data_IF_628031271908
#
_entry.id   IF_628031271908
#
_cell.length_a   1.000
_cell.length_b   1.000
_cell.length_c   1.000
_cell.angle_alpha   90.00
_cell.angle_beta   90.00
_cell.angle_gamma   90.00
#
_symmetry.space_group_name_H-M   'P 1'
#
loop_
_entity.id
_entity.type
_entity.pdbx_description
1 polymer ?
#
# COMPACT_ATOMS: atom_id res chain seq x y z
N UNK A 1 -35.10 15.08 -30.31
CA UNK A 1 -35.27 15.25 -28.71
C UNK A 1 -33.70 14.77 -28.52
N UNK A 2 -32.98 16.42 -27.94
CA UNK A 2 -32.13 16.19 -26.55
C UNK A 2 -32.06 15.76 -25.63
N UNK A 3 -31.40 14.63 -25.57
CA UNK A 3 -31.12 14.16 -23.99
C UNK A 3 -30.94 14.91 -23.42
N UNK A 4 -31.59 14.84 -21.77
CA UNK A 4 -31.92 16.10 -20.83
C UNK A 4 -30.08 15.44 -20.18
N UNK A 5 -28.89 16.54 -19.93
CA UNK A 5 -28.06 16.77 -19.28
C UNK A 5 -28.33 16.21 -17.71
N UNK A 6 -27.38 15.08 -17.02
CA UNK A 6 -27.56 14.53 -15.77
C UNK A 6 -27.38 16.42 -14.94
N UNK A 7 -28.48 16.29 -13.82
CA UNK A 7 -27.87 17.66 -12.84
C UNK A 7 -26.70 17.79 -12.53
N UNK A 8 -26.55 19.19 -12.09
CA UNK A 8 -25.37 19.03 -11.69
C UNK A 8 -24.84 18.83 -10.37
N UNK A 9 -24.01 18.13 -10.13
CA UNK A 9 -23.41 17.80 -8.39
C UNK A 9 -23.67 18.65 -7.67
N UNK A 10 -23.91 19.00 -7.05
CA UNK A 10 -24.05 19.58 -5.89
C UNK A 10 -22.80 19.69 -5.07
N UNK A 11 -22.29 20.99 -4.69
CA UNK A 11 -20.74 21.30 -4.66
C UNK A 11 -20.57 20.82 -3.61
N UNK A 12 -18.99 20.47 -3.84
CA UNK A 12 -17.64 20.50 -2.78
C UNK A 12 -16.74 21.60 -3.63
N UNK A 13 -15.85 22.11 -2.63
CA UNK A 13 -15.05 23.17 -3.03
C UNK A 13 -13.98 22.63 -4.01
N UNK A 14 -13.86 23.25 -5.23
CA UNK A 14 -12.76 23.06 -6.15
C UNK A 14 -11.31 22.79 -5.45
N UNK A 15 -10.51 21.14 -5.63
CA UNK A 15 -9.58 20.88 -5.39
C UNK A 15 -8.58 22.40 -6.71
N UNK A 16 -7.69 23.31 -5.87
CA UNK A 16 -6.90 23.36 -7.63
C UNK A 16 -6.18 22.97 -7.81
N UNK A 17 -5.57 21.30 -7.16
CA UNK A 17 -4.81 20.64 -7.77
C UNK A 17 -5.79 19.89 -8.53
N UNK A 18 -5.08 19.35 -9.93
CA UNK A 18 -6.13 18.82 -11.08
C UNK A 18 -5.83 17.30 -11.07
N UNK A 19 -5.13 16.65 -9.77
CA UNK A 19 -5.16 15.24 -9.29
C UNK A 19 -6.39 14.77 -8.85
N UNK A 20 -7.04 15.75 -8.27
CA UNK A 20 -8.03 15.60 -7.54
C UNK A 20 -9.52 16.34 -7.84
N UNK A 21 -9.35 16.27 -9.23
CA UNK A 21 -10.71 17.18 -9.99
C UNK A 21 -11.99 16.02 -10.43
N UNK A 22 -13.40 15.70 -9.71
CA UNK A 22 -13.83 15.17 -10.14
C UNK A 22 -14.09 13.78 -10.09
N UNK A 23 -12.60 13.30 -8.98
CA UNK A 23 -12.58 12.23 -8.25
C UNK A 23 -12.90 11.77 -7.06
N UNK A 24 -14.05 12.31 -7.08
CA UNK A 24 -14.56 11.97 -5.58
C UNK A 24 -15.15 10.43 -5.32
N UNK A 25 -14.87 9.77 -4.51
CA UNK A 25 -14.99 8.59 -3.58
C UNK A 25 -16.03 8.58 -3.88
N UNK A 26 -16.46 7.18 -4.81
CA UNK A 26 -18.32 6.43 -4.72
C UNK A 26 -18.33 5.33 -4.01
N UNK A 27 -19.51 4.60 -3.57
CA UNK A 27 -19.58 3.38 -3.03
C UNK A 27 -18.76 2.40 -4.25
N UNK A 28 -19.03 2.58 -5.32
CA UNK A 28 -18.42 1.92 -6.21
C UNK A 28 -17.49 1.69 -7.09
N UNK A 29 -16.43 2.66 -6.27
CA UNK A 29 -15.02 2.77 -6.95
C UNK A 29 -14.50 2.97 -5.58
N UNK A 30 -14.65 3.08 -4.78
CA UNK A 30 -14.36 3.04 -3.30
C UNK A 30 -13.40 1.73 -3.10
N UNK A 31 -12.30 1.33 -3.31
CA UNK A 31 -11.54 0.30 -2.57
C UNK A 31 -10.12 0.47 -3.33
N UNK A 32 -9.43 0.93 -2.67
CA UNK A 32 -8.29 1.43 -2.43
C UNK A 32 -7.31 0.94 -3.00
N UNK A 33 -6.85 0.01 -4.27
CA UNK A 33 -6.41 -1.11 -4.86
C UNK A 33 -4.73 -0.22 -4.43
N UNK A 34 -4.52 -0.93 -2.84
CA UNK A 34 -2.98 -0.58 -2.40
C UNK A 34 -2.79 -2.05 -2.68
N UNK A 35 -0.95 -1.68 -2.94
CA UNK A 35 -0.26 -3.11 -2.84
C UNK A 35 -0.52 -3.85 -1.61
N UNK A 36 -1.03 -3.36 -0.44
CA UNK A 36 -1.36 -3.28 0.90
C UNK A 36 -2.57 -4.72 1.00
N UNK A 37 -3.72 -4.56 -0.04
CA UNK A 37 -4.32 -5.43 -0.26
C UNK A 37 -4.19 -6.32 -1.29
N UNK A 38 -3.58 -6.04 -1.94
CA UNK A 38 -2.65 -7.66 -2.78
C UNK A 38 -2.09 -8.32 -1.76
N UNK A 39 -1.27 -8.36 -1.23
CA UNK A 39 -0.25 -8.61 -0.12
C UNK A 39 -1.22 -9.79 0.71
N UNK A 40 -2.17 -8.86 1.76
CA UNK A 40 -2.81 -9.43 2.41
C UNK A 40 -4.08 -10.79 1.60
N UNK A 41 -4.63 -10.29 0.59
CA UNK A 41 -5.47 -11.14 -0.47
C UNK A 41 -4.68 -12.00 -0.97
N UNK A 42 -3.36 -12.37 -1.24
CA UNK A 42 -2.57 -13.14 -1.95
C UNK A 42 -2.09 -14.15 -1.08
N UNK A 43 -1.92 -13.24 0.22
CA UNK A 43 -1.61 -14.91 1.65
C UNK A 43 -2.66 -15.45 2.18
N UNK A 44 -3.86 -14.90 1.98
CA UNK A 44 -4.72 -15.65 2.23
C UNK A 44 -5.48 -16.99 1.33
N UNK A 45 -5.63 -16.34 -0.18
CA UNK A 45 -5.83 -17.11 -1.24
C UNK A 45 -5.26 -18.32 -1.70
N UNK A 46 -3.50 -17.56 -1.67
CA UNK A 46 -2.35 -18.71 -1.67
C UNK A 46 -1.15 -18.91 -1.09
N UNK A 47 -1.66 -19.51 0.16
CA UNK A 47 -0.88 -19.19 1.59
C UNK A 47 0.53 -19.67 1.55
N UNK A 48 0.62 -21.24 0.74
CA UNK A 48 1.54 -21.73 0.49
C UNK A 48 2.44 -21.61 -0.77
N UNK A 49 2.04 -20.72 -1.69
CA UNK A 49 2.81 -20.19 -3.11
C UNK A 49 4.10 -19.64 -2.33
N UNK A 50 5.44 -20.29 -3.39
CA UNK A 50 6.35 -19.28 -3.00
C UNK A 50 6.07 -17.54 -4.03
N UNK A 51 5.97 -16.67 -2.66
CA UNK A 51 6.36 -15.30 -2.81
C UNK A 51 7.57 -14.62 -3.48
N UNK A 52 8.69 -14.97 -2.29
CA UNK A 52 9.88 -14.55 -3.08
C UNK A 52 11.01 -15.87 -2.53
N UNK A 53 12.10 -16.00 -3.69
CA UNK A 53 13.01 -16.41 -3.58
C UNK A 53 14.54 -15.43 -3.59
N UNK A 54 15.49 -15.65 -2.48
CA UNK A 54 16.96 -15.23 -2.78
C UNK A 54 17.62 -16.20 -1.91
N UNK A 55 18.75 -16.77 -2.92
CA UNK A 55 19.73 -17.35 -3.10
C UNK A 55 19.26 -18.83 -2.42
N UNK A 56 19.35 -19.25 -1.41
CA UNK A 56 18.84 -20.46 -0.82
C UNK A 56 17.85 -20.67 -0.09
N UNK A 57 17.47 -19.38 0.17
CA UNK A 57 15.63 -19.00 0.98
C UNK A 57 14.76 -18.62 -0.10
N UNK A 58 13.50 -19.65 0.52
CA UNK A 58 12.11 -19.36 -0.27
C UNK A 58 10.75 -19.12 1.09
N UNK A 59 10.18 -18.27 0.54
CA UNK A 59 8.96 -17.55 1.77
C UNK A 59 8.01 -17.91 0.72
N UNK A 60 7.20 -18.28 1.69
CA UNK A 60 5.48 -18.23 1.12
C UNK A 60 4.75 -17.29 1.17
N UNK A 61 3.59 -16.74 0.36
CA UNK A 61 3.33 -15.69 0.59
C UNK A 61 2.30 -15.28 2.28
N UNK A 62 2.11 -16.48 2.91
CA UNK A 62 1.77 -16.28 4.20
C UNK A 62 2.68 -16.07 5.63
N UNK A 63 4.23 -16.52 5.13
CA UNK A 63 5.27 -16.40 5.88
C UNK A 63 5.63 -14.77 5.23
N UNK A 64 5.57 -14.11 4.16
CA UNK A 64 5.67 -13.06 3.72
C UNK A 64 4.86 -11.89 4.73
N UNK A 65 3.41 -12.20 4.17
CA UNK A 65 2.75 -11.26 5.13
C UNK A 65 2.78 -11.21 6.48
N UNK A 66 3.32 -12.12 7.17
CA UNK A 66 3.39 -12.49 8.26
C UNK A 66 4.52 -11.63 8.65
N UNK A 67 5.55 -11.67 7.64
CA UNK A 67 7.02 -10.56 8.49
C UNK A 67 6.67 -8.78 8.12
N UNK A 68 5.85 -8.93 6.93
CA UNK A 68 5.53 -7.71 7.03
C UNK A 68 4.42 -7.10 7.86
N UNK A 69 3.72 -7.45 8.64
CA UNK A 69 3.14 -7.19 9.56
C UNK A 69 3.72 -6.79 10.86
N UNK A 70 4.97 -7.97 11.14
CA UNK A 70 5.64 -7.64 12.38
C UNK A 70 6.72 -6.77 12.12
N UNK A 71 6.85 -6.14 11.37
CA UNK A 71 7.57 -5.09 10.73
C UNK A 71 7.04 -3.64 11.16
N UNK A 72 4.97 -3.63 10.75
CA UNK A 72 4.04 -2.32 10.48
C UNK A 72 4.38 -2.43 12.25
N UNK A 73 4.38 -3.97 13.13
CA UNK A 73 3.59 -3.42 14.23
C UNK A 73 4.49 -3.25 15.22
N UNK A 74 6.18 -3.33 14.96
CA UNK A 74 7.35 -3.16 15.30
C UNK A 74 7.64 -1.20 15.25
N UNK A 75 7.20 -0.99 13.98
CA UNK A 75 7.17 0.85 13.58
C UNK A 75 5.89 1.19 14.41
N UNK A 76 4.86 0.94 14.12
CA UNK A 76 4.14 1.62 15.01
C UNK A 76 4.18 1.69 16.24
N UNK A 77 4.99 0.76 17.03
CA UNK A 77 5.60 0.50 18.73
C UNK A 77 6.42 1.85 18.70
N UNK A 78 7.10 2.01 17.69
CA UNK A 78 8.14 3.47 18.12
C UNK A 78 7.29 4.70 17.57
N UNK A 79 6.29 4.74 17.04
CA UNK A 79 5.31 6.17 17.10
C UNK A 79 5.06 6.58 15.30
N UNK A 80 5.69 6.01 14.58
CA UNK A 80 5.92 5.94 13.39
C UNK A 80 4.02 5.75 12.56
N UNK A 81 3.65 6.72 11.43
CA UNK A 81 2.51 6.62 11.13
C UNK A 81 2.27 7.68 10.23
N UNK A 82 0.58 7.49 9.52
CA UNK A 82 0.24 8.66 8.34
C UNK A 82 1.44 10.22 8.49
N UNK A 83 2.28 10.44 7.26
CA UNK A 83 2.15 12.01 7.60
C UNK A 83 4.39 11.44 7.78
N UNK A 84 4.50 10.28 8.36
CA UNK A 84 6.14 10.04 8.45
C UNK A 84 7.00 9.52 7.23
N UNK A 85 8.22 9.66 7.13
CA UNK A 85 8.69 8.65 6.28
C UNK A 85 9.85 7.99 6.83
N UNK A 86 9.98 6.66 5.85
CA UNK A 86 11.31 5.94 6.68
C UNK A 86 11.99 5.54 5.88
N UNK A 87 13.32 5.91 5.70
CA UNK A 87 14.61 6.04 5.01
C UNK A 87 14.69 4.49 5.60
N UNK A 88 15.08 3.07 4.07
CA UNK A 88 15.68 3.02 4.25
C UNK A 88 17.47 2.84 3.56
N UNK A 89 18.27 2.29 3.72
CA UNK A 89 19.79 2.21 3.40
C UNK A 89 20.25 0.35 3.51
N UNK A 90 19.96 -0.56 1.95
CA UNK A 90 19.70 -1.88 2.40
C UNK A 90 19.80 -2.09 0.65
N UNK A 91 20.69 -3.17 0.65
CA UNK A 91 20.93 -3.82 -1.21
C UNK A 91 19.11 -4.44 -0.95
N UNK A 92 19.15 -5.04 -2.44
CA UNK A 92 17.94 -5.82 -3.03
C UNK A 92 17.45 -7.24 -2.25
N UNK A 93 17.39 -6.86 -0.71
CA UNK A 93 17.21 -8.35 -0.04
C UNK A 93 16.09 -8.69 0.42
N UNK A 94 15.68 -9.31 0.72
CA UNK A 94 13.99 -9.95 1.45
C UNK A 94 13.58 -8.68 2.35
N UNK A 95 14.44 -8.15 3.33
CA UNK A 95 14.23 -7.56 4.58
C UNK A 95 13.68 -5.82 3.69
N UNK A 96 14.38 -5.60 2.32
CA UNK A 96 13.94 -4.53 1.70
C UNK A 96 12.60 -4.78 1.30
N UNK A 97 12.30 -6.10 0.24
CA UNK A 97 11.04 -6.34 0.09
C UNK A 97 10.27 -6.57 0.88
N UNK A 98 10.39 -6.82 2.17
CA UNK A 98 9.29 -6.16 3.20
C UNK A 98 8.68 -5.32 3.75
N UNK A 99 9.93 -4.13 3.37
CA UNK A 99 9.57 -3.07 4.04
C UNK A 99 9.10 -2.50 2.81
N UNK A 100 8.62 -2.16 1.57
CA UNK A 100 7.62 -2.20 0.83
C UNK A 100 6.39 -2.06 1.17
N UNK A 101 6.09 -2.83 1.67
CA UNK A 101 4.74 -3.27 2.14
C UNK A 101 4.50 -3.25 4.02
N UNK A 102 5.87 -3.08 4.89
CA UNK A 102 5.73 -3.03 6.12
C UNK A 102 5.64 -1.55 6.79
N UNK A 103 6.36 -0.71 5.54
CA UNK A 103 6.10 1.06 6.14
C UNK A 103 4.56 1.04 5.71
N UNK A 104 4.26 0.95 4.50
CA UNK A 104 3.33 1.75 4.29
C UNK A 104 1.85 0.78 5.15
N UNK A 105 1.95 -0.04 6.30
CA UNK A 105 1.19 -0.51 6.66
C UNK A 105 0.87 0.15 7.57
N UNK A 106 1.81 1.09 8.07
CA UNK A 106 1.22 2.01 8.89
C UNK A 106 1.05 3.58 8.67
N UNK A 107 1.02 3.60 7.69
CA UNK A 107 0.21 4.64 6.48
C UNK A 107 1.53 5.59 6.42
N UNK A 108 3.22 5.21 7.05
CA UNK A 108 4.21 5.73 5.99
C UNK A 108 4.52 5.87 5.23
N UNK A 109 5.82 6.44 4.68
CA UNK A 109 6.05 6.30 3.14
C UNK A 109 7.51 6.02 3.20
N UNK A 110 8.19 4.44 2.50
CA UNK A 110 8.93 4.84 2.27
C UNK A 110 9.84 5.31 1.47
N UNK A 111 11.07 5.84 1.75
CA UNK A 111 12.63 5.99 1.10
C UNK A 111 13.30 5.28 0.84
N UNK A 112 13.48 4.79 -0.42
CA UNK A 112 14.41 3.73 -0.43
C UNK A 112 15.91 4.58 -0.84
N UNK A 113 16.92 4.64 -0.29
CA UNK A 113 18.34 4.93 -0.29
C UNK A 113 18.89 3.86 -1.01
N UNK A 114 19.77 3.72 -2.29
CA UNK A 114 20.64 3.05 -2.67
C UNK A 114 21.95 3.75 -2.38
N UNK A 115 23.35 2.31 -2.25
CA UNK A 115 23.74 3.36 -2.18
C UNK A 115 25.08 3.18 -3.44
#
# INVERSE_FOLDING_TARGET
MPSARPAPYKGLAHSTNIYERDLDKTPANYAALTPLQFIERTASVYPDHVALIHGARRQSWSETYARCRRLASALVKVGIGTGDTVAIMAPNIPEMYEAHFGVPMTGGVLNSLNT
#
